data_IF_783421909420
#
_entry.id   IF_783421909420
#
_cell.length_a   1.000
_cell.length_b   1.000
_cell.length_c   1.000
_cell.angle_alpha   90.00
_cell.angle_beta   90.00
_cell.angle_gamma   90.00
#
_symmetry.space_group_name_H-M   'P 1'
#
loop_
_entity.id
_entity.type
_entity.pdbx_description
1 polymer ?
#
# COMPACT_ATOMS: atom_id res chain seq x y z
N UNK A 1 2.91 18.21 11.39
CA UNK A 1 3.47 16.80 11.61
C UNK A 1 2.01 16.10 11.93
N UNK A 2 1.61 16.09 11.51
CA UNK A 2 -0.29 15.45 11.75
C UNK A 2 -0.51 14.01 11.76
N UNK A 3 0.50 12.97 10.99
CA UNK A 3 0.00 11.99 10.62
C UNK A 3 0.29 10.80 11.98
N UNK A 4 1.47 10.89 12.15
CA UNK A 4 1.41 10.20 13.58
C UNK A 4 0.64 10.66 14.50
N UNK A 5 0.41 12.21 15.01
CA UNK A 5 -1.14 12.22 15.92
C UNK A 5 -2.17 11.26 15.67
N UNK A 6 -2.63 10.98 14.29
CA UNK A 6 -4.10 10.80 13.96
C UNK A 6 -3.29 9.43 14.23
N UNK A 7 -1.94 8.59 13.92
CA UNK A 7 -2.17 7.19 14.07
C UNK A 7 -1.94 7.25 15.56
N UNK A 8 -1.33 7.58 16.46
CA UNK A 8 -1.70 7.46 17.94
C UNK A 8 -3.17 7.65 18.51
N UNK A 9 -3.82 8.35 18.00
CA UNK A 9 -5.41 8.31 18.76
C UNK A 9 -6.01 7.10 17.87
N UNK A 10 -5.95 6.83 16.78
CA UNK A 10 -6.19 5.34 16.14
C UNK A 10 -5.97 3.95 17.32
N UNK A 11 -4.56 3.81 17.67
CA UNK A 11 -3.77 3.59 18.42
C UNK A 11 -4.74 3.56 19.85
N UNK A 12 -4.36 4.63 20.30
CA UNK A 12 -5.38 4.81 22.10
C UNK A 12 -6.95 4.32 21.95
N UNK A 13 -7.61 4.81 20.44
CA UNK A 13 -8.87 4.38 20.51
C UNK A 13 -9.33 2.93 20.72
N UNK A 14 -8.00 2.27 20.47
CA UNK A 14 -8.33 0.73 20.13
C UNK A 14 -7.64 -0.20 21.64
N UNK A 15 -7.26 0.55 22.80
CA UNK A 15 -6.26 0.53 23.45
C UNK A 15 -7.02 -0.23 24.74
N UNK A 16 -6.61 -0.69 25.93
CA UNK A 16 -6.92 -0.73 27.07
C UNK A 16 -6.71 0.66 28.09
N UNK A 17 -7.24 0.32 29.35
CA UNK A 17 -6.38 1.41 30.43
C UNK A 17 -4.89 1.03 30.54
N UNK A 18 -4.38 -0.01 30.16
CA UNK A 18 -2.41 -0.17 30.17
C UNK A 18 -1.88 0.44 29.15
N UNK A 19 -2.46 0.86 28.17
CA UNK A 19 -1.78 1.50 27.05
C UNK A 19 -1.89 0.83 26.14
N UNK A 20 -2.01 -0.82 25.78
CA UNK A 20 -2.02 -1.68 24.85
C UNK A 20 -2.90 -2.07 24.44
N UNK A 21 -3.04 -3.24 23.77
CA UNK A 21 -3.70 -4.34 22.99
C UNK A 21 -3.37 -5.15 23.16
N UNK A 22 -4.26 -5.94 23.40
CA UNK A 22 -5.04 -7.65 23.95
C UNK A 22 -4.74 -8.21 22.48
N UNK A 23 -4.25 -9.49 22.52
CA UNK A 23 -4.73 -10.68 21.07
C UNK A 23 -5.82 -10.17 20.87
N UNK A 24 -6.98 -10.21 21.49
CA UNK A 24 -8.47 -9.93 21.07
C UNK A 24 -8.51 -8.37 19.90
N UNK A 25 -8.09 -7.25 20.76
CA UNK A 25 -7.81 -6.07 19.63
C UNK A 25 -6.92 -5.79 18.85
N UNK A 26 -6.06 -7.01 18.86
CA UNK A 26 -5.12 -7.03 17.43
C UNK A 26 -5.74 -8.03 16.60
N UNK A 27 -6.67 -8.83 16.99
CA UNK A 27 -7.07 -9.95 15.72
C UNK A 27 -8.28 -8.85 15.17
N UNK A 28 -9.23 -8.10 16.43
CA UNK A 28 -9.86 -7.17 16.06
C UNK A 28 -9.52 -6.41 14.84
N UNK A 29 -8.56 -5.40 15.00
CA UNK A 29 -8.15 -4.23 13.98
C UNK A 29 -7.70 -4.82 12.79
N UNK A 30 -6.53 -5.91 12.65
CA UNK A 30 -5.99 -6.77 11.58
C UNK A 30 -7.05 -7.36 10.50
N UNK A 31 -8.07 -8.21 11.65
CA UNK A 31 -9.42 -8.64 10.60
C UNK A 31 -10.22 -8.07 9.81
N UNK A 32 -11.00 -7.13 10.96
CA UNK A 32 -12.58 -6.47 10.58
C UNK A 32 -12.24 -5.39 10.40
N UNK A 33 -10.67 -4.39 10.86
CA UNK A 33 -10.73 -3.07 10.26
C UNK A 33 -9.78 -3.16 9.02
N UNK A 34 -8.82 -3.61 9.11
CA UNK A 34 -8.08 -3.62 7.75
C UNK A 34 -8.13 -5.21 6.84
N UNK A 35 -9.16 -5.72 7.68
CA UNK A 35 -9.79 -6.96 6.63
C UNK A 35 -8.47 -7.59 6.01
N UNK A 36 -7.45 -7.97 6.83
CA UNK A 36 -6.39 -8.39 6.12
C UNK A 36 -6.60 -10.09 7.22
N UNK A 37 -5.32 -10.94 6.48
CA UNK A 37 -5.43 -11.94 7.12
C UNK A 37 -3.76 -12.95 7.44
N UNK A 38 -3.66 -13.59 7.96
CA UNK A 38 -2.73 -14.22 8.90
C UNK A 38 -1.29 -14.62 7.31
N UNK A 39 -2.14 -14.27 6.44
CA UNK A 39 -1.55 -14.55 5.31
C UNK A 39 0.25 -13.88 4.80
N UNK A 40 -0.21 -12.45 5.44
CA UNK A 40 1.18 -11.48 5.28
C UNK A 40 1.84 -11.20 5.94
N UNK A 41 3.23 -11.17 6.13
CA UNK A 41 4.28 -11.36 6.80
C UNK A 41 3.93 -10.55 8.34
N UNK A 42 3.52 -9.37 7.69
CA UNK A 42 3.69 -8.32 9.18
C UNK A 42 2.37 -8.39 9.88
N UNK A 43 1.26 -8.59 9.22
CA UNK A 43 -0.19 -9.34 9.88
C UNK A 43 0.06 -10.30 10.70
N UNK A 44 0.58 -11.72 10.25
CA UNK A 44 0.83 -12.61 10.93
C UNK A 44 1.89 -12.72 12.00
N UNK A 45 2.95 -11.35 12.05
CA UNK A 45 3.42 -11.36 13.19
C UNK A 45 2.60 -10.61 14.62
N UNK A 46 2.04 -9.85 13.66
CA UNK A 46 0.92 -8.95 14.74
C UNK A 46 -0.46 -9.64 15.27
N UNK A 47 -0.40 -11.22 14.49
CA UNK A 47 -1.51 -11.94 15.22
C UNK A 47 -1.33 -12.69 16.34
N UNK A 48 0.29 -12.99 15.72
CA UNK A 48 1.16 -13.90 16.96
C UNK A 48 1.33 -13.48 17.87
N UNK A 49 1.12 -11.58 18.50
CA UNK A 49 1.43 -11.39 19.29
C UNK A 49 0.48 -11.32 20.55
N UNK A 50 0.71 -11.25 21.92
CA UNK A 50 0.07 -10.99 22.97
C UNK A 50 -0.58 -10.21 23.32
N UNK A 51 0.37 -8.73 23.34
CA UNK A 51 -0.21 -7.89 23.12
C UNK A 51 0.95 -6.95 22.52
N UNK A 52 0.64 -5.69 21.90
CA UNK A 52 1.21 -4.98 21.07
C UNK A 52 1.60 -3.51 21.73
N UNK A 53 2.54 -2.64 21.34
CA UNK A 53 2.56 -1.43 22.05
C UNK A 53 2.15 -0.26 20.67
N UNK A 54 2.61 1.02 20.85
CA UNK A 54 2.11 1.82 19.93
C UNK A 54 3.68 1.90 18.69
N UNK A 55 4.66 1.46 18.87
CA UNK A 55 6.02 0.63 17.94
C UNK A 55 5.45 -0.24 17.10
N UNK A 56 4.88 -1.23 18.00
CA UNK A 56 4.74 -2.56 16.96
C UNK A 56 3.45 -1.67 16.07
N UNK A 57 2.51 -1.43 16.51
CA UNK A 57 1.46 -0.85 15.43
C UNK A 57 1.48 -0.06 14.64
N UNK A 58 2.56 1.07 14.64
CA UNK A 58 3.36 1.71 13.77
C UNK A 58 4.21 1.17 12.89
N UNK A 59 5.18 0.30 13.19
CA UNK A 59 6.06 -0.61 12.18
C UNK A 59 4.64 -1.45 11.05
N UNK A 60 3.59 -1.81 11.66
CA UNK A 60 2.63 -2.41 10.86
C UNK A 60 1.95 -1.44 10.10
N UNK A 61 1.56 0.12 10.72
CA UNK A 61 1.17 0.78 9.68
C UNK A 61 1.67 1.26 8.35
N UNK A 62 3.58 1.20 8.80
CA UNK A 62 4.35 1.52 7.67
C UNK A 62 4.32 0.44 6.79
N UNK A 63 3.99 -0.89 7.13
CA UNK A 63 4.80 -2.13 6.05
C UNK A 63 3.52 -2.29 4.55
N UNK A 64 4.13 -2.82 3.86
CA UNK A 64 3.03 -3.09 2.85
C UNK A 64 1.73 -3.78 2.74
N UNK A 65 1.56 -4.26 4.48
CA UNK A 65 0.20 -4.28 4.44
C UNK A 65 -0.54 -3.79 4.86
N UNK A 66 -0.51 -2.76 5.14
CA UNK A 66 -1.12 -1.20 5.63
C UNK A 66 -1.03 -0.63 3.94
N UNK A 67 -0.52 -0.80 3.13
CA UNK A 67 -0.61 0.39 1.68
C UNK A 67 -2.34 -0.18 0.85
N UNK A 68 -2.52 0.92 0.80
CA UNK A 68 -4.29 1.30 0.51
C UNK A 68 -3.92 0.82 -1.38
N UNK A 69 -3.21 0.41 -1.78
CA UNK A 69 -2.63 -0.15 -2.60
C UNK A 69 -2.38 -2.14 -2.62
N UNK A 70 -3.59 -2.67 -3.20
CA UNK A 70 -3.89 -4.27 -3.59
C UNK A 70 -2.50 -4.22 -4.18
N UNK A 71 -2.10 -5.82 -4.07
CA UNK A 71 -0.54 -6.44 -4.71
C UNK A 71 -1.64 -6.29 -6.11
N UNK A 72 -1.08 -6.51 -7.44
CA UNK A 72 -0.67 -6.65 -8.27
C UNK A 72 -1.65 -7.81 -8.73
N UNK A 73 -2.67 -8.35 -8.87
CA UNK A 73 -3.20 -9.57 -9.01
C UNK A 73 -2.65 -10.34 -11.00
N UNK A 74 -2.25 -11.31 -11.07
CA UNK A 74 -1.66 -11.80 -12.32
C UNK A 74 -2.76 -11.95 -13.34
N UNK A 75 -3.22 -11.23 -14.50
CA UNK A 75 -3.69 -11.39 -15.39
C UNK A 75 -3.90 -12.46 -16.03
N UNK A 76 -4.88 -13.12 -16.61
CA UNK A 76 -4.77 -14.02 -17.53
C UNK A 76 -4.17 -13.20 -18.88
N UNK A 77 -3.33 -14.05 -19.42
CA UNK A 77 -2.85 -13.29 -20.89
C UNK A 77 -3.12 -13.92 -21.88
N UNK A 78 -3.62 -15.09 -21.95
CA UNK A 78 -4.48 -15.84 -22.81
C UNK A 78 -5.20 -15.41 -24.07
N UNK A 79 -6.07 -14.21 -23.60
CA UNK A 79 -6.67 -13.26 -24.62
C UNK A 79 -6.12 -12.69 -25.56
N UNK A 80 -7.35 -12.38 -26.64
CA UNK A 80 -6.72 -12.00 -27.41
C UNK A 80 -6.52 -9.98 -27.36
N UNK A 81 -5.44 -9.32 -27.86
CA UNK A 81 -4.48 -8.10 -27.97
C UNK A 81 -5.57 -7.12 -27.35
N UNK A 82 -6.88 -7.48 -27.73
CA UNK A 82 -8.21 -6.34 -27.99
C UNK A 82 -9.00 -6.53 -26.63
N UNK A 83 -8.55 -7.57 -25.79
CA UNK A 83 -9.27 -7.64 -24.41
C UNK A 83 -8.39 -7.08 -23.06
N UNK A 84 -7.37 -6.14 -23.58
CA UNK A 84 -6.75 -5.51 -22.54
C UNK A 84 -6.55 -4.16 -23.05
N UNK A 85 -6.73 -3.47 -21.72
CA UNK A 85 -5.86 -2.29 -21.85
C UNK A 85 -4.70 -1.92 -21.80
N UNK A 86 -3.60 -1.11 -22.83
CA UNK A 86 -2.83 -0.78 -23.16
C UNK A 86 -2.31 0.79 -22.96
N UNK A 87 -1.40 -0.03 -22.24
CA UNK A 87 -0.55 1.72 -21.64
C UNK A 87 0.18 1.88 -22.99
N UNK A 88 -0.44 3.11 -23.64
CA UNK A 88 -0.11 4.32 -24.90
C UNK A 88 0.09 5.43 -24.69
N UNK A 89 1.67 5.96 -25.46
CA UNK A 89 1.63 7.43 -25.36
C UNK A 89 1.88 7.95 -26.75
N UNK A 90 1.77 9.18 -26.81
CA UNK A 90 1.43 10.08 -28.16
C UNK A 90 2.65 10.88 -28.25
N UNK A 91 3.26 10.85 -29.32
CA UNK A 91 4.58 11.81 -29.51
C UNK A 91 5.18 11.94 -28.16
N UNK A 92 5.72 10.04 -27.95
CA UNK A 92 6.72 9.96 -26.97
C UNK A 92 8.43 10.77 -27.51
N UNK A 93 8.35 11.23 -28.32
CA UNK A 93 9.62 11.85 -28.83
C UNK A 93 9.90 13.48 -27.95
N UNK A 94 8.77 14.12 -27.58
CA UNK A 94 8.42 15.17 -26.94
C UNK A 94 8.85 15.15 -25.57
N UNK A 95 9.62 16.17 -26.13
CA UNK A 95 10.31 16.42 -23.56
C UNK A 95 8.96 17.44 -23.06
N UNK A 96 8.76 18.06 -23.91
CA UNK A 96 7.43 19.35 -23.57
C UNK A 96 5.93 19.35 -24.36
N UNK A 97 6.16 20.58 -25.08
CA UNK A 97 4.84 21.04 -25.47
C UNK A 97 4.75 20.90 -26.77
N UNK A 98 4.06 20.69 -27.90
CA UNK A 98 4.02 20.13 -28.99
C UNK A 98 4.34 21.02 -30.33
N UNK A 99 4.37 22.46 -29.77
CA UNK A 99 4.96 23.38 -30.66
C UNK A 99 6.60 24.02 -30.83
N UNK A 100 6.85 23.46 -29.92
CA UNK A 100 8.40 24.52 -29.51
C UNK A 100 9.98 23.79 -28.86
N UNK A 101 9.04 22.71 -27.78
CA UNK A 101 9.68 21.77 -27.06
C UNK A 101 10.63 20.90 -28.36
N UNK A 102 11.89 20.21 -27.73
CA UNK A 102 12.91 19.30 -28.32
C UNK A 102 12.48 17.78 -28.10
N UNK A 103 12.92 17.16 -29.30
CA UNK A 103 12.43 15.42 -29.39
C UNK A 103 13.88 14.89 -29.14
N UNK A 104 13.31 14.41 -27.72
CA UNK A 104 14.72 13.14 -27.21
C UNK A 104 14.66 11.79 -27.05
N UNK A 105 15.70 11.04 -27.04
CA UNK A 105 14.96 9.73 -26.96
C UNK A 105 15.11 9.69 -25.67
N UNK A 106 15.54 10.37 -24.59
CA UNK A 106 15.42 10.10 -23.07
C UNK A 106 13.90 10.02 -22.60
N UNK A 107 12.78 10.60 -23.07
CA UNK A 107 11.70 10.76 -23.10
C UNK A 107 10.87 9.02 -23.55
N UNK A 108 11.17 8.11 -24.31
CA UNK A 108 11.00 7.28 -24.67
C UNK A 108 11.40 6.17 -23.42
N UNK A 109 12.64 6.07 -22.70
CA UNK A 109 13.41 5.70 -21.88
C UNK A 109 12.34 5.88 -20.35
N UNK A 110 12.15 7.02 -20.47
CA UNK A 110 11.22 7.30 -19.02
C UNK A 110 9.76 6.52 -19.07
N UNK A 111 9.14 6.64 -20.47
CA UNK A 111 7.91 6.12 -20.68
C UNK A 111 8.05 4.54 -20.28
N UNK A 112 9.27 4.08 -20.73
CA UNK A 112 9.12 2.56 -20.71
C UNK A 112 9.81 1.97 -19.15
N UNK A 113 10.10 2.81 -18.37
CA UNK A 113 10.58 2.53 -16.76
C UNK A 113 9.12 2.51 -16.03
#
# INVERSE_FOLDING_TARGET
NTVISYLKAIFESHADADGRWTRGQIARFVQQVQKNSDKTTAAAKLLQSTEIDLSAFLQYMTSEDSNITEPWNQNDLSWPLSSYFISSSHNTYLSGNQLYSDSTTDTYTNVLL
#
